data_IF_566765157656
#
_entry.id   IF_566765157656
#
_cell.length_a   1.000
_cell.length_b   1.000
_cell.length_c   1.000
_cell.angle_alpha   90.00
_cell.angle_beta   90.00
_cell.angle_gamma   90.00
#
_symmetry.space_group_name_H-M   'P 1'
#
loop_
_entity.id
_entity.type
_entity.pdbx_description
1 polymer ?
#
# COMPACT_ATOMS: atom_id res chain seq x y z
N UNK A 1 14.92 -6.99 -7.70
CA UNK A 1 14.24 -7.95 -7.31
C UNK A 1 12.83 -7.63 -7.23
N UNK A 2 12.28 -7.71 -8.27
CA UNK A 2 10.83 -7.33 -8.14
C UNK A 2 9.77 -8.42 -8.58
N UNK A 3 10.09 -9.63 -8.76
CA UNK A 3 9.53 -10.53 -9.48
C UNK A 3 8.63 -11.47 -8.09
N UNK A 4 8.88 -11.41 -7.15
CA UNK A 4 8.55 -12.55 -6.10
C UNK A 4 7.18 -11.72 -5.37
N UNK A 5 6.86 -10.68 -5.12
CA UNK A 5 6.20 -9.99 -4.73
C UNK A 5 4.97 -9.94 -5.36
N UNK A 6 4.69 -10.18 -6.65
CA UNK A 6 3.47 -10.14 -7.51
C UNK A 6 2.63 -11.62 -7.03
N UNK A 7 3.63 -12.34 -6.72
CA UNK A 7 2.57 -13.84 -6.18
C UNK A 7 1.98 -14.04 -5.19
N UNK A 8 2.38 -13.13 -3.99
CA UNK A 8 1.82 -12.96 -2.86
C UNK A 8 0.67 -12.18 -2.39
N UNK A 9 0.16 -11.19 -3.44
CA UNK A 9 -0.83 -10.24 -3.25
C UNK A 9 -1.76 -10.01 -4.31
N UNK A 10 -1.82 -11.03 -5.25
CA UNK A 10 -3.07 -11.05 -6.18
C UNK A 10 -3.07 -11.84 -7.53
N UNK A 11 -1.83 -12.61 -7.71
CA UNK A 11 -1.66 -13.53 -8.28
C UNK A 11 -1.25 -14.87 -7.12
N UNK A 12 -2.23 -15.46 -6.95
CA UNK A 12 -2.21 -16.82 -5.60
C UNK A 12 -2.42 -17.65 -6.81
N UNK A 13 -1.34 -19.00 -6.32
CA UNK A 13 -1.07 -19.94 -6.91
C UNK A 13 -2.55 -20.60 -7.76
N UNK A 14 -3.81 -20.31 -6.58
CA UNK A 14 -4.88 -20.69 -6.76
C UNK A 14 -5.15 -20.39 -8.11
N UNK A 15 -5.15 -18.87 -8.40
CA UNK A 15 -5.82 -18.49 -9.72
C UNK A 15 -4.96 -19.18 -11.26
N UNK A 16 -3.34 -19.19 -10.56
CA UNK A 16 -2.70 -20.20 -11.54
C UNK A 16 -3.19 -21.28 -11.76
N UNK A 17 -3.19 -22.33 -10.90
CA UNK A 17 -4.16 -23.40 -10.52
C UNK A 17 -5.08 -23.34 -11.32
N UNK A 18 -6.06 -22.67 -10.76
CA UNK A 18 -7.49 -22.68 -12.24
C UNK A 18 -7.28 -22.79 -13.55
N UNK A 19 -6.20 -21.44 -13.50
CA UNK A 19 -6.00 -21.03 -15.02
C UNK A 19 -5.27 -22.48 -15.80
N UNK A 20 -4.16 -23.83 -15.57
CA UNK A 20 -3.43 -24.18 -15.60
C UNK A 20 -4.59 -25.68 -16.04
N UNK A 21 -5.15 -25.85 -14.94
CA UNK A 21 -6.20 -26.77 -15.05
C UNK A 21 -7.20 -26.58 -16.05
N UNK A 22 -7.48 -25.63 -15.87
CA UNK A 22 -8.81 -25.17 -17.54
C UNK A 22 -8.27 -25.01 -18.30
N UNK A 23 -7.15 -24.48 -18.92
CA UNK A 23 -6.20 -25.04 -19.81
C UNK A 23 -6.50 -26.07 -20.31
N UNK A 24 -5.77 -27.04 -19.38
CA UNK A 24 -5.57 -28.58 -20.06
C UNK A 24 -6.62 -29.08 -20.42
N UNK A 25 -8.19 -28.75 -19.81
CA UNK A 25 -8.85 -29.03 -19.63
C UNK A 25 -9.67 -28.97 -20.93
N UNK A 26 -9.49 -27.72 -21.34
CA UNK A 26 -9.53 -27.15 -22.96
C UNK A 26 -9.00 -27.46 -24.02
N UNK A 27 -7.52 -28.05 -23.40
CA UNK A 27 -6.97 -29.01 -25.04
C UNK A 27 -7.26 -30.56 -24.88
N UNK A 28 -7.77 -31.00 -23.81
CA UNK A 28 -7.60 -32.52 -23.50
C UNK A 28 -9.14 -32.75 -23.70
N UNK A 29 -10.34 -31.70 -23.45
CA UNK A 29 -11.55 -32.18 -23.92
C UNK A 29 -12.09 -32.01 -25.11
N UNK A 30 -13.37 -32.86 -25.61
CA UNK A 30 -14.16 -32.47 -26.87
C UNK A 30 -15.14 -31.68 -26.21
N UNK A 31 -16.54 -31.18 -27.32
CA UNK A 31 -17.43 -31.13 -26.95
C UNK A 31 -17.83 -29.90 -26.25
N UNK A 32 -19.00 -29.65 -25.41
CA UNK A 32 -19.49 -28.67 -24.71
C UNK A 32 -18.39 -28.36 -23.45
N UNK A 33 -17.89 -29.31 -22.80
CA UNK A 33 -16.74 -29.21 -21.56
C UNK A 33 -15.47 -28.14 -22.34
N UNK A 34 -15.39 -28.63 -23.45
CA UNK A 34 -14.02 -27.62 -24.37
C UNK A 34 -14.52 -26.53 -23.89
N UNK A 35 -15.73 -26.21 -23.79
CA UNK A 35 -16.18 -24.59 -24.47
C UNK A 35 -16.53 -23.71 -22.78
N UNK A 36 -16.79 -24.69 -22.04
CA UNK A 36 -16.60 -24.46 -20.31
C UNK A 36 -15.47 -23.77 -19.81
N UNK A 37 -14.81 -24.78 -20.44
CA UNK A 37 -12.82 -24.71 -19.56
C UNK A 37 -12.52 -23.75 -20.67
N UNK A 38 -13.24 -23.14 -21.61
CA UNK A 38 -12.35 -22.05 -22.75
C UNK A 38 -12.59 -21.04 -21.67
N UNK A 39 -13.97 -20.59 -21.41
CA UNK A 39 -14.86 -19.46 -20.71
C UNK A 39 -14.34 -19.13 -19.30
N UNK A 40 -14.04 -20.30 -18.97
CA UNK A 40 -13.23 -20.14 -17.38
C UNK A 40 -11.42 -19.48 -17.54
N UNK A 41 -10.46 -20.22 -18.68
CA UNK A 41 -9.89 -19.40 -18.52
C UNK A 41 -9.81 -17.82 -19.02
N UNK A 42 -10.56 -17.23 -19.95
CA UNK A 42 -10.81 -16.17 -20.64
C UNK A 42 -11.47 -14.87 -19.20
N UNK A 43 -12.36 -15.88 -18.28
CA UNK A 43 -12.57 -15.26 -17.23
C UNK A 43 -11.18 -14.91 -15.97
N UNK A 44 -10.79 -15.85 -15.75
CA UNK A 44 -9.58 -15.95 -14.99
C UNK A 44 -8.21 -15.20 -15.98
N UNK A 45 -8.10 -14.99 -16.98
CA UNK A 45 -7.17 -14.21 -17.30
C UNK A 45 -7.36 -12.30 -17.65
N UNK A 46 -8.96 -12.55 -18.10
CA UNK A 46 -9.14 -10.66 -17.97
C UNK A 46 -9.10 -10.64 -16.12
N UNK A 47 -9.77 -11.48 -15.35
CA UNK A 47 -9.42 -10.88 -14.09
C UNK A 47 -7.62 -10.89 -13.33
N UNK A 48 -7.24 -11.25 -14.25
CA UNK A 48 -5.51 -11.34 -13.86
C UNK A 48 -5.41 -9.71 -14.39
N UNK A 49 -5.50 -9.64 -15.78
CA UNK A 49 -5.22 -8.37 -16.37
C UNK A 49 -5.78 -6.98 -15.91
N UNK A 50 -7.04 -7.26 -15.37
CA UNK A 50 -7.31 -6.17 -14.32
C UNK A 50 -6.15 -5.96 -13.24
N UNK A 51 -6.59 -7.10 -12.18
CA UNK A 51 -5.42 -6.42 -11.06
C UNK A 51 -4.17 -6.34 -11.54
N UNK A 52 -3.34 -6.77 -12.20
CA UNK A 52 -2.29 -6.16 -13.13
C UNK A 52 -1.78 -5.12 -13.07
N UNK A 53 -2.93 -4.18 -13.97
CA UNK A 53 -3.21 -3.13 -14.29
C UNK A 53 -3.35 -2.40 -13.10
N UNK A 54 -4.21 -2.52 -12.24
CA UNK A 54 -4.90 -1.91 -11.24
C UNK A 54 -3.73 -1.85 -9.88
N UNK A 55 -3.00 -3.07 -10.23
CA UNK A 55 -1.88 -2.56 -9.17
C UNK A 55 -0.40 -2.20 -9.66
N UNK A 56 -0.62 -1.81 -10.96
CA UNK A 56 0.69 -1.21 -11.64
C UNK A 56 0.46 0.31 -12.05
N UNK A 57 -0.63 0.60 -12.18
CA UNK A 57 -0.97 1.94 -12.21
C UNK A 57 -1.14 2.70 -10.71
N UNK A 58 -1.31 2.28 -9.49
CA UNK A 58 -0.98 2.90 -8.73
C UNK A 58 0.34 2.93 -7.88
N UNK A 59 1.14 4.11 -7.88
CA UNK A 59 2.29 3.70 -7.32
C UNK A 59 2.51 3.57 -6.01
N UNK A 60 2.07 4.06 -5.05
CA UNK A 60 1.43 3.78 -3.59
C UNK A 60 1.15 2.50 -3.68
N UNK A 61 0.20 1.86 -4.03
CA UNK A 61 0.04 0.39 -3.60
C UNK A 61 1.62 -0.26 -3.18
N UNK A 62 2.34 -0.61 -3.98
CA UNK A 62 3.58 -1.03 -4.16
C UNK A 62 4.60 -0.61 -3.31
N UNK A 63 4.29 0.66 -3.12
CA UNK A 63 5.16 1.54 -1.51
C UNK A 63 4.39 0.79 -0.46
N UNK A 64 3.37 0.95 -0.23
CA UNK A 64 2.19 0.59 1.07
C UNK A 64 2.00 -0.38 1.90
N UNK A 65 2.25 -1.77 1.01
CA UNK A 65 2.30 -3.30 0.86
C UNK A 65 3.54 -3.49 1.30
N UNK A 66 4.75 -3.12 0.93
CA UNK A 66 6.79 -3.43 1.00
C UNK A 66 6.49 -3.10 2.56
N UNK A 67 6.13 -1.95 2.77
CA UNK A 67 6.55 -1.05 3.79
C UNK A 67 5.71 -1.78 5.04
N UNK A 68 4.49 -2.14 5.05
CA UNK A 68 3.61 -2.61 5.83
C UNK A 68 4.23 -3.89 6.50
N UNK A 69 4.44 -4.78 5.55
CA UNK A 69 5.16 -6.58 5.42
C UNK A 69 6.66 -5.98 6.51
N UNK A 70 7.92 -4.72 6.15
CA UNK A 70 8.69 -4.51 6.58
C UNK A 70 7.80 -3.79 7.88
N UNK A 71 6.83 -3.10 8.33
CA UNK A 71 6.80 -2.77 9.54
C UNK A 71 6.13 -3.49 10.42
N UNK A 72 5.57 -4.82 9.90
CA UNK A 72 5.24 -5.46 10.76
C UNK A 72 6.32 -6.51 11.75
N UNK A 73 7.73 -6.87 10.73
CA UNK A 73 8.60 -7.43 11.03
C UNK A 73 9.38 -6.12 12.10
N UNK A 74 9.33 -4.83 12.20
CA UNK A 74 9.86 -3.86 12.74
C UNK A 74 9.54 -3.51 14.22
N UNK A 75 8.22 -3.57 13.87
CA UNK A 75 7.30 -3.65 15.20
C UNK A 75 7.63 -4.84 16.24
N UNK A 76 7.56 -6.15 15.57
CA UNK A 76 8.01 -7.36 16.21
C UNK A 76 8.97 -6.99 17.36
N UNK A 77 10.26 -6.19 15.90
CA UNK A 77 11.53 -6.74 16.96
C UNK A 77 11.52 -5.21 17.78
N UNK A 78 10.94 -4.14 18.19
CA UNK A 78 10.33 -3.03 18.94
C UNK A 78 9.65 -3.11 20.18
N UNK A 79 9.01 -3.90 19.49
CA UNK A 79 8.02 -4.99 20.92
C UNK A 79 9.15 -5.85 21.95
N UNK A 80 10.12 -6.46 20.58
CA UNK A 80 10.99 -7.51 21.58
C UNK A 80 11.93 -6.56 22.76
N UNK A 81 12.08 -5.29 21.83
CA UNK A 81 12.89 -4.58 22.34
C UNK A 81 12.79 -4.16 24.23
N UNK A 82 11.75 -3.34 24.13
CA UNK A 82 10.79 -2.31 24.91
C UNK A 82 10.27 -3.25 25.76
N UNK A 83 10.38 -5.29 25.89
CA UNK A 83 9.68 -5.70 26.98
C UNK A 83 11.20 -5.73 27.45
N UNK A 84 12.65 -6.32 26.58
CA UNK A 84 13.34 -6.22 27.32
C UNK A 84 14.32 -5.10 28.41
N UNK A 85 14.04 -3.84 27.71
CA UNK A 85 14.22 -2.89 28.38
C UNK A 85 13.32 -2.26 29.57
N UNK A 86 12.21 -2.61 29.19
CA UNK A 86 11.58 -2.81 30.67
C UNK A 86 10.33 -1.68 30.67
N UNK A 87 10.51 -0.95 29.31
CA UNK A 87 10.36 0.85 28.30
C UNK A 87 9.02 0.40 27.63
N UNK A 88 7.82 1.23 27.67
CA UNK A 88 6.78 1.24 26.59
C UNK A 88 7.19 1.21 25.31
N UNK A 89 6.61 0.54 24.15
CA UNK A 89 6.72 0.53 22.64
C UNK A 89 6.96 1.94 21.95
N UNK A 90 8.10 2.36 21.46
CA UNK A 90 8.21 3.91 20.52
C UNK A 90 7.58 3.29 19.22
N UNK A 91 6.70 4.24 18.83
CA UNK A 91 6.30 4.54 17.72
C UNK A 91 7.12 5.39 16.70
N UNK A 92 8.21 6.25 17.34
CA UNK A 92 9.24 6.88 16.44
C UNK A 92 10.14 6.28 16.25
N UNK A 93 10.91 5.22 17.42
CA UNK A 93 11.84 3.85 16.40
C UNK A 93 11.07 3.47 15.88
N UNK A 94 10.19 2.29 15.85
CA UNK A 94 9.88 1.89 14.94
C UNK A 94 9.34 1.82 13.21
N UNK A 95 8.71 3.28 13.95
CA UNK A 95 8.64 4.42 12.20
C UNK A 95 10.21 4.94 11.44
N UNK A 96 11.13 5.07 12.07
CA UNK A 96 12.52 5.34 11.90
C UNK A 96 12.97 4.21 11.08
N UNK A 97 13.21 2.56 12.04
CA UNK A 97 13.53 2.19 11.55
C UNK A 97 12.41 1.47 10.16
N UNK A 98 11.60 1.23 9.92
CA UNK A 98 11.13 1.73 8.72
C UNK A 98 11.09 2.29 7.75
N UNK A 99 11.97 3.77 7.74
CA UNK A 99 11.97 4.99 7.16
C UNK A 99 13.58 4.06 6.40
N UNK A 100 14.62 3.88 7.29
CA UNK A 100 15.74 3.41 7.25
C UNK A 100 15.73 1.94 6.01
N UNK A 101 14.71 0.97 6.38
CA UNK A 101 14.78 -0.06 5.76
C UNK A 101 14.18 0.16 4.02
N UNK A 102 13.56 1.14 4.46
CA UNK A 102 13.11 1.07 2.78
C UNK A 102 13.55 2.42 2.26
N UNK A 103 14.41 3.59 2.73
CA UNK A 103 15.12 4.77 1.80
C UNK A 103 16.50 3.92 1.65
N UNK A 104 16.91 3.06 2.79
CA UNK A 104 18.24 2.70 3.01
C UNK A 104 19.12 3.09 4.14
N UNK A 105 19.87 2.66 4.59
CA UNK A 105 20.46 3.01 5.83
C UNK A 105 21.78 3.97 5.26
N UNK A 106 21.91 4.01 4.50
CA UNK A 106 23.26 5.61 3.78
C UNK A 106 22.08 6.99 4.09
N UNK A 107 20.90 6.53 3.85
CA UNK A 107 20.24 7.75 3.96
C UNK A 107 19.53 8.33 5.72
N UNK A 108 20.58 7.77 6.74
CA UNK A 108 19.72 7.99 8.45
C UNK A 108 19.73 9.49 8.22
N UNK A 109 20.42 10.65 7.95
CA UNK A 109 20.09 11.48 8.18
C UNK A 109 19.03 12.26 7.75
N UNK A 110 18.74 12.01 6.38
CA UNK A 110 17.31 12.44 5.86
C UNK A 110 16.24 11.51 6.38
N UNK A 111 16.52 10.58 7.00
CA UNK A 111 15.12 9.52 7.47
C UNK A 111 15.19 10.45 9.68
N UNK A 112 15.70 10.28 9.67
CA UNK A 112 15.49 11.25 10.99
C UNK A 112 14.83 12.08 11.17
N UNK A 113 15.32 13.59 9.43
CA UNK A 113 14.50 14.47 9.47
C UNK A 113 13.24 14.57 8.88
N UNK A 114 13.38 13.49 8.26
CA UNK A 114 11.24 13.38 7.80
C UNK A 114 10.79 12.96 8.96
N UNK A 115 10.83 11.52 9.83
CA UNK A 115 10.59 11.34 11.13
C UNK A 115 10.17 12.63 12.23
N UNK A 116 10.96 13.55 12.51
CA UNK A 116 11.05 14.55 13.09
C UNK A 116 9.59 15.47 12.44
N UNK A 117 10.28 15.71 11.23
CA UNK A 117 8.70 17.08 10.87
C UNK A 117 7.50 15.77 11.00
N UNK A 118 7.14 14.70 10.48
CA UNK A 118 6.19 14.16 10.90
C UNK A 118 5.74 13.98 12.10
N UNK A 119 6.47 13.57 13.31
CA UNK A 119 6.12 13.92 14.22
C UNK A 119 5.85 15.01 14.69
N UNK A 120 6.17 16.36 14.33
CA UNK A 120 5.58 17.76 14.70
C UNK A 120 4.16 18.01 13.63
N UNK A 121 4.07 17.48 12.35
CA UNK A 121 3.32 17.77 11.21
C UNK A 121 2.14 16.62 12.01
N UNK A 122 2.57 15.31 11.90
CA UNK A 122 1.51 14.01 12.45
C UNK A 122 0.37 14.39 10.95
N UNK A 123 -0.67 14.04 11.03
CA UNK A 123 -1.68 14.15 10.65
C UNK A 123 -2.21 15.25 9.54
N UNK A 124 -1.54 16.36 9.73
CA UNK A 124 -2.04 17.61 9.04
C UNK A 124 -0.93 17.20 7.98
N UNK A 125 -0.26 16.75 7.70
CA UNK A 125 0.71 16.79 6.27
C UNK A 125 -0.05 15.99 5.51
N UNK A 126 -1.10 14.97 5.67
CA UNK A 126 -1.63 13.88 4.97
C UNK A 126 -2.99 14.97 4.68
N UNK A 127 -3.59 15.89 5.30
CA UNK A 127 -4.63 16.96 5.21
C UNK A 127 -4.26 17.55 4.09
N UNK A 128 -3.47 18.57 4.38
CA UNK A 128 -2.43 19.19 3.68
C UNK A 128 -2.67 18.88 2.16
N UNK A 129 -1.89 17.77 1.75
CA UNK A 129 -1.80 16.90 0.17
C UNK A 129 -3.30 16.72 -0.15
N UNK A 130 -4.20 16.30 0.90
CA UNK A 130 -5.42 16.09 0.25
C UNK A 130 -6.20 17.41 -0.48
N UNK A 131 -5.91 18.61 1.00
CA UNK A 131 -6.88 19.45 0.30
C UNK A 131 -6.44 20.22 -1.20
N UNK A 132 -4.60 20.20 -1.10
CA UNK A 132 -3.77 20.77 -2.19
C UNK A 132 -4.54 20.10 -3.77
N UNK A 133 -4.75 18.69 -3.62
CA UNK A 133 -5.06 18.16 -4.79
C UNK A 133 -6.47 17.56 -4.87
N UNK A 134 -7.43 17.88 -4.33
CA UNK A 134 -8.87 17.50 -3.73
C UNK A 134 -9.62 17.69 -4.92
N UNK A 135 -9.73 18.29 -5.91
CA UNK A 135 -9.90 18.46 -7.46
C UNK A 135 -9.88 17.26 -7.89
N UNK A 136 -8.93 16.74 -8.04
CA UNK A 136 -7.96 16.33 -9.30
C UNK A 136 -8.45 14.44 -7.92
N UNK A 137 -8.16 14.20 -7.03
CA UNK A 137 -8.42 13.03 -6.64
C UNK A 137 -10.08 12.75 -6.05
N UNK A 138 -11.20 13.44 -5.78
CA UNK A 138 -12.31 13.73 -5.50
C UNK A 138 -12.88 14.67 -6.61
N UNK A 139 -13.21 14.26 -7.28
CA UNK A 139 -13.34 15.39 -8.39
C UNK A 139 -15.13 15.82 -8.28
N UNK A 140 -15.52 14.74 -7.55
CA UNK A 140 -17.00 15.07 -7.47
C UNK A 140 -17.45 15.08 -5.83
N UNK A 141 -16.64 15.53 -4.97
CA UNK A 141 -16.54 15.77 -3.42
C UNK A 141 -16.93 17.40 -3.51
N UNK A 142 -18.14 17.74 -2.48
CA UNK A 142 -18.38 19.48 -2.42
C UNK A 142 -16.52 19.68 -1.05
N UNK A 143 -16.88 20.81 -0.83
CA UNK A 143 -16.24 21.14 0.12
C UNK A 143 -15.65 20.79 1.33
N UNK A 144 -17.45 20.22 1.92
CA UNK A 144 -17.42 19.98 3.40
C UNK A 144 -17.22 18.60 3.35
N UNK A 145 -17.11 18.01 2.03
CA UNK A 145 -17.10 16.86 2.02
C UNK A 145 -15.25 16.29 2.21
N UNK A 146 -14.99 17.29 1.75
CA UNK A 146 -13.46 17.12 1.23
C UNK A 146 -12.71 17.90 3.07
N UNK A 147 -13.46 18.43 3.84
CA UNK A 147 -12.74 19.28 4.87
C UNK A 147 -13.40 18.22 5.97
N UNK A 148 -14.34 17.18 5.93
CA UNK A 148 -14.63 16.18 6.68
C UNK A 148 -13.65 14.82 6.45
N UNK A 149 -12.89 14.99 5.38
CA UNK A 149 -11.81 13.66 5.28
C UNK A 149 -10.79 14.44 5.68
N UNK A 150 -10.44 15.26 5.71
CA UNK A 150 -8.74 15.92 6.46
C UNK A 150 -9.26 16.41 7.52
N UNK A 151 -10.11 16.47 8.15
CA UNK A 151 -10.01 16.11 9.48
C UNK A 151 -9.76 15.05 10.22
N UNK A 152 -10.43 13.96 9.31
CA UNK A 152 -10.16 12.74 9.89
C UNK A 152 -8.56 12.56 9.73
N UNK A 153 -7.82 12.84 8.24
CA UNK A 153 -6.60 13.10 8.92
C UNK A 153 -5.59 13.39 9.58
N UNK A 154 -5.84 14.57 10.01
CA UNK A 154 -6.12 15.27 11.09
C UNK A 154 -5.73 14.68 12.44
N UNK A 155 -6.40 13.99 12.86
CA UNK A 155 -6.23 12.62 14.06
C UNK A 155 -5.32 11.61 13.92
N UNK A 156 -4.58 11.69 12.89
CA UNK A 156 -3.78 10.37 12.53
C UNK A 156 -2.77 10.43 13.49
N UNK A 157 -2.12 10.08 14.10
CA UNK A 157 -0.74 10.24 14.96
C UNK A 157 0.47 9.81 14.55
N UNK A 158 1.74 9.64 14.69
CA UNK A 158 2.84 9.17 14.11
C UNK A 158 2.49 7.78 14.39
N UNK A 159 3.05 7.17 12.74
CA UNK A 159 2.81 5.55 12.55
C UNK A 159 3.01 5.09 10.88
N UNK A 160 2.95 4.12 10.49
CA UNK A 160 3.67 3.52 8.91
C UNK A 160 3.59 4.37 8.23
N UNK A 161 1.64 4.62 8.28
CA UNK A 161 0.71 5.16 6.93
C UNK A 161 1.52 6.49 7.34
N UNK A 162 2.10 7.82 8.08
CA UNK A 162 2.40 9.05 7.34
C UNK A 162 3.89 8.42 6.73
N UNK A 163 5.02 7.48 6.83
CA UNK A 163 5.90 7.14 6.73
C UNK A 163 5.90 7.26 5.56
N UNK A 164 5.12 6.09 5.22
CA UNK A 164 4.52 5.68 3.63
C UNK A 164 3.86 6.73 2.91
N UNK A 165 3.05 7.71 2.72
CA UNK A 165 2.64 8.53 2.66
C UNK A 165 3.62 9.29 2.21
N UNK A 166 5.23 9.72 2.81
CA UNK A 166 6.07 10.64 2.48
C UNK A 166 6.95 9.99 1.94
N UNK A 167 7.48 8.79 1.49
CA UNK A 167 7.79 7.86 0.77
C UNK A 167 7.26 7.69 -0.78
N UNK A 168 5.85 7.83 -0.36
CA UNK A 168 5.05 8.05 -1.70
C UNK A 168 5.29 8.71 -2.27
N UNK A 169 5.27 9.90 -1.85
CA UNK A 169 5.79 11.65 -2.45
C UNK A 169 6.79 11.54 -2.70
N UNK A 170 7.54 11.24 -2.32
CA UNK A 170 8.96 11.58 -2.74
C UNK A 170 9.39 10.72 -4.39
N UNK A 171 8.22 9.84 -4.44
CA UNK A 171 8.87 8.57 -4.95
C UNK A 171 7.71 8.98 -6.61
N UNK A 172 6.51 9.49 -6.27
CA UNK A 172 5.65 9.37 -7.32
C UNK A 172 4.89 10.76 -7.26
N UNK A 173 5.12 11.85 -5.99
CA UNK A 173 4.82 12.91 -6.08
C UNK A 173 3.43 13.03 -5.03
N UNK A 174 3.03 14.33 -4.95
CA UNK A 174 2.11 15.06 -4.08
C UNK A 174 0.74 14.40 -4.31
N UNK A 175 0.26 14.41 -5.48
CA UNK A 175 -0.81 13.52 -5.99
C UNK A 175 -1.15 12.47 -5.85
N UNK A 176 -0.14 11.29 -5.87
CA UNK A 176 -0.19 9.93 -5.69
C UNK A 176 0.05 10.06 -3.97
N UNK A 177 0.53 10.62 -3.32
CA UNK A 177 0.52 10.67 -2.13
C UNK A 177 -0.68 11.02 -1.01
N UNK A 178 -1.86 11.94 -2.05
CA UNK A 178 -3.35 12.04 -1.93
C UNK A 178 -4.03 11.19 -2.43
N UNK A 179 -3.80 10.22 -3.52
CA UNK A 179 -4.68 9.61 -3.63
C UNK A 179 -4.51 7.98 -2.68
N UNK A 180 -3.30 7.97 -1.86
CA UNK A 180 -3.02 7.24 -0.74
C UNK A 180 -4.00 7.61 0.58
N UNK A 181 -3.97 8.99 0.53
CA UNK A 181 -4.60 9.31 1.76
C UNK A 181 -5.99 8.75 2.05
N UNK A 182 -6.76 9.15 0.95
CA UNK A 182 -8.44 8.26 0.48
C UNK A 182 -8.39 7.32 0.51
N UNK A 183 -7.10 6.58 -0.14
CA UNK A 183 -7.34 4.98 -0.07
C UNK A 183 -7.03 4.32 1.34
N UNK A 184 -6.17 5.14 2.43
CA UNK A 184 -6.62 4.70 3.72
C UNK A 184 -7.52 5.22 4.68
N UNK A 185 -8.39 6.08 4.21
CA UNK A 185 -9.80 6.24 5.05
C UNK A 185 -10.38 5.58 4.55
N UNK A 186 -10.60 5.03 3.28
CA UNK A 186 -11.53 4.44 2.67
C UNK A 186 -11.53 2.67 2.88
N UNK A 187 -9.96 2.26 3.74
CA UNK A 187 -9.84 0.91 4.20
C UNK A 187 -9.56 0.60 2.64
N UNK A 188 -9.02 1.02 1.73
CA UNK A 188 -8.20 0.71 0.33
C UNK A 188 -7.04 -0.22 0.60
N UNK A 189 -6.30 0.39 1.25
CA UNK A 189 -4.72 0.11 1.73
C UNK A 189 -4.70 -0.61 2.90
N UNK A 190 -4.72 -2.13 2.22
CA UNK A 190 -4.93 -3.64 2.94
C UNK A 190 -3.84 -4.27 1.81
#
# INVERSE_FOLDING_TARGET
>A
MASDLKWRTGFGWGVVAVLTISAAGFILAGGVLRWISLLVVLVAAADMIFQYNKWNTQGWRKVHFRAMLAYASVAGQEMARSQQEGRSFSRVNACRELGLLVAGRDRAANVEAMVLALEQEQGHYLANLLETHSEEVLPNASATQVSELADHLRRLELGPVLIIANIVENTFGGLEAARYAVAVLKREAH
#
